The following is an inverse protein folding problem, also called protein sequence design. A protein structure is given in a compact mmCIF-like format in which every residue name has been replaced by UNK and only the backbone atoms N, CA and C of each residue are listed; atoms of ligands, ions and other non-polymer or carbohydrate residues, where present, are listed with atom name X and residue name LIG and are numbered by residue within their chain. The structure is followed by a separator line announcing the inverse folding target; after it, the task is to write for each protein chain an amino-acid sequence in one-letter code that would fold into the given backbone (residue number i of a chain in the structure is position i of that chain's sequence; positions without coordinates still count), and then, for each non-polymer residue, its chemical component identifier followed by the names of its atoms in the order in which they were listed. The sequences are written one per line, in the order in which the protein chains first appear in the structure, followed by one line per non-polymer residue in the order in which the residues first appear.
data_IF_647158868785
#
_entry.id   IF_647158868785
#
_cell.length_a   1.000
_cell.length_b   1.000
_cell.length_c   1.000
_cell.angle_alpha   90.00
_cell.angle_beta   90.00
_cell.angle_gamma   90.00
#
_symmetry.space_group_name_H-M   'P 1'
#
loop_
_entity.id
_entity.type
_entity.pdbx_description
1 polymer ?
#
# COMPACT_ATOMS: atom_id res chain seq x y z
N UNK A 1 -1.68 30.89 8.99
CA UNK A 1 -1.43 29.56 8.27
C UNK A 1 -2.76 28.87 9.32
N UNK A 2 -4.15 28.55 8.01
CA UNK A 2 -5.15 27.84 8.58
C UNK A 2 -4.88 26.13 8.94
N UNK A 3 -5.04 26.16 9.82
CA UNK A 3 -5.24 24.91 10.28
C UNK A 3 -6.34 24.09 9.71
N UNK A 4 -5.54 23.00 9.61
CA UNK A 4 -6.12 22.17 8.26
C UNK A 4 -7.29 21.28 9.76
N UNK A 5 -8.75 20.83 9.39
CA UNK A 5 -9.15 20.00 10.35
C UNK A 5 -8.62 18.75 10.84
N UNK A 6 -7.25 18.22 9.96
CA UNK A 6 -6.83 16.95 9.60
C UNK A 6 -5.29 17.28 9.30
N UNK A 7 -4.83 15.80 10.16
CA UNK A 7 -3.34 15.90 9.89
C UNK A 7 -2.68 15.18 8.39
N UNK A 8 -2.56 15.94 7.07
CA UNK A 8 -2.20 15.22 6.20
C UNK A 8 -0.80 14.45 6.30
N UNK A 9 -0.46 13.48 5.25
CA UNK A 9 0.65 13.21 5.13
C UNK A 9 1.74 13.94 5.23
N UNK A 10 1.59 14.54 4.20
CA UNK A 10 2.39 16.36 3.69
C UNK A 10 3.07 16.79 4.71
N UNK A 11 1.98 17.25 5.51
CA UNK A 11 2.64 17.91 6.93
C UNK A 11 2.97 16.98 7.83
N UNK A 12 2.90 15.58 8.02
CA UNK A 12 3.18 14.66 8.54
C UNK A 12 4.51 14.49 8.17
N UNK A 13 5.52 14.10 7.25
CA UNK A 13 6.29 13.67 6.57
C UNK A 13 7.05 15.21 6.90
N UNK A 14 6.98 16.29 6.78
CA UNK A 14 7.77 16.93 7.15
C UNK A 14 8.23 17.32 8.18
N UNK A 15 7.07 16.99 9.36
CA UNK A 15 8.13 16.91 10.30
C UNK A 15 8.90 15.93 10.90
N UNK A 16 9.30 14.86 10.25
CA UNK A 16 10.27 13.40 10.48
C UNK A 16 11.33 13.72 9.84
N UNK A 17 11.31 14.75 8.80
CA UNK A 17 12.25 14.81 7.80
C UNK A 17 12.58 16.57 7.44
N UNK A 18 14.22 16.71 7.87
CA UNK A 18 14.50 18.55 7.66
C UNK A 18 14.51 18.56 6.11
N UNK A 19 14.40 17.76 5.16
CA UNK A 19 14.15 18.29 3.95
C UNK A 19 13.00 17.27 3.37
N UNK A 20 12.55 17.91 1.70
CA UNK A 20 11.28 17.60 1.02
C UNK A 20 11.39 16.08 1.24
N UNK A 21 10.67 15.10 0.74
CA UNK A 21 10.66 13.66 0.73
C UNK A 21 8.93 13.26 -0.69
N UNK A 22 9.09 12.54 -1.62
CA UNK A 22 8.37 12.00 -2.18
C UNK A 22 8.42 10.77 -2.57
N UNK A 23 7.42 10.03 -1.92
CA UNK A 23 7.10 8.66 -2.81
C UNK A 23 7.74 8.16 -4.44
N UNK A 24 8.32 7.24 -4.66
CA UNK A 24 8.33 6.69 -5.97
C UNK A 24 8.14 5.33 -6.17
N UNK A 25 6.96 5.38 -6.83
CA UNK A 25 6.45 4.06 -6.82
C UNK A 25 7.08 2.74 -7.25
N UNK A 26 7.19 1.54 -7.24
CA UNK A 26 8.23 0.57 -7.74
C UNK A 26 7.56 -0.52 -7.70
N UNK A 27 7.33 -1.35 -9.27
CA UNK A 27 7.06 -2.84 -9.20
C UNK A 27 7.95 -3.55 -9.56
N UNK A 28 8.33 -4.35 -7.75
CA UNK A 28 9.37 -5.13 -8.02
C UNK A 28 9.22 -6.40 -8.63
N UNK A 29 7.98 -6.75 -9.35
CA UNK A 29 7.59 -7.96 -9.73
C UNK A 29 7.23 -9.22 -8.97
N UNK A 30 7.02 -8.58 -7.73
CA UNK A 30 5.75 -9.78 -7.40
C UNK A 30 4.63 -9.63 -7.62
N UNK A 31 3.96 -11.32 -6.73
CA UNK A 31 2.62 -11.38 -7.70
C UNK A 31 1.64 -11.41 -6.08
N UNK A 32 0.43 -11.49 -6.33
CA UNK A 32 -0.48 -11.75 -5.39
C UNK A 32 -1.20 -13.19 -5.01
N UNK A 33 -1.22 -13.48 -3.86
CA UNK A 33 -1.79 -15.37 -3.78
C UNK A 33 -3.30 -14.99 -4.15
N UNK A 34 -3.91 -14.15 -4.29
CA UNK A 34 -5.46 -14.11 -5.19
C UNK A 34 -5.15 -13.66 -6.19
N UNK A 35 -4.07 -13.80 -7.14
CA UNK A 35 -4.20 -13.96 -8.51
C UNK A 35 -3.42 -15.00 -9.23
N UNK A 36 -2.64 -15.96 -7.94
CA UNK A 36 -1.44 -16.98 -8.63
C UNK A 36 -1.76 -18.36 -8.49
N UNK A 37 -3.11 -18.16 -8.24
CA UNK A 37 -3.87 -19.55 -8.06
C UNK A 37 -3.36 -20.16 -6.31
N UNK A 38 -3.03 -19.46 -5.54
CA UNK A 38 -3.07 -19.79 -3.55
C UNK A 38 -4.23 -19.60 -2.86
N UNK A 39 -4.93 -18.54 -2.95
CA UNK A 39 -6.08 -18.23 -2.62
C UNK A 39 -7.48 -17.97 -4.08
N UNK A 40 -6.98 -17.49 -5.08
CA UNK A 40 -8.09 -17.43 -6.15
C UNK A 40 -7.20 -17.05 -7.39
N UNK A 41 -7.75 -17.47 -8.60
CA UNK A 41 -6.74 -16.83 -9.78
C UNK A 41 -7.16 -15.42 -10.48
N UNK A 42 -8.52 -14.88 -10.12
CA UNK A 42 -9.34 -14.12 -10.32
C UNK A 42 -8.43 -12.83 -9.86
N UNK A 43 -8.04 -12.53 -8.61
CA UNK A 43 -7.95 -11.43 -7.96
C UNK A 43 -9.17 -10.40 -7.43
N UNK A 44 -9.11 -9.50 -6.80
CA UNK A 44 -10.24 -8.67 -5.96
C UNK A 44 -10.48 -8.01 -7.63
N UNK A 45 -12.19 -7.96 -7.59
CA UNK A 45 -12.86 -7.83 -8.21
C UNK A 45 -12.66 -6.46 -8.79
N UNK A 46 -11.99 -5.90 -8.10
CA UNK A 46 -11.83 -3.80 -8.69
C UNK A 46 -10.40 -4.06 -9.10
N UNK A 47 -9.59 -5.06 -8.67
CA UNK A 47 -8.34 -4.82 -9.18
C UNK A 47 -7.59 -4.68 -10.61
N UNK A 48 -7.00 -3.53 -10.68
CA UNK A 48 -6.02 -3.60 -11.68
C UNK A 48 -4.55 -2.61 -11.70
N UNK A 49 -3.80 -3.20 -11.30
CA UNK A 49 -2.30 -2.47 -10.81
C UNK A 49 -2.07 -1.66 -12.09
N UNK A 50 -2.12 -1.94 -13.24
CA UNK A 50 -1.41 -1.07 -13.89
C UNK A 50 -2.31 0.23 -14.40
N UNK A 51 -3.18 0.44 -13.81
CA UNK A 51 -4.05 1.59 -13.77
C UNK A 51 -3.64 3.07 -13.09
N UNK A 52 -2.62 2.19 -11.85
CA UNK A 52 -2.40 3.49 -11.22
C UNK A 52 -0.65 3.66 -10.75
N UNK A 53 -0.47 2.31 -11.78
CA UNK A 53 1.55 2.55 -12.14
C UNK A 53 2.22 3.42 -13.26
N UNK A 54 2.81 4.28 -12.60
CA UNK A 54 3.64 5.51 -13.49
C UNK A 54 3.50 4.91 -14.67
N UNK A 55 4.28 5.14 -15.80
CA UNK A 55 4.72 4.79 -17.08
C UNK A 55 6.18 4.74 -16.52
N UNK A 56 7.06 5.00 -15.73
CA UNK A 56 8.71 4.77 -15.92
C UNK A 56 8.46 3.24 -14.75
N UNK A 57 7.31 2.44 -13.99
CA UNK A 57 7.09 1.73 -13.05
C UNK A 57 6.66 0.36 -13.75
N UNK A 58 7.76 -0.57 -13.92
CA UNK A 58 7.39 -1.85 -15.05
C UNK A 58 8.82 -3.14 -14.24
N UNK A 59 7.91 -3.91 -14.13
CA UNK A 59 8.63 -5.36 -13.40
C UNK A 59 9.79 -5.48 -14.49
N UNK A 60 10.04 -5.40 -16.00
CA UNK A 60 11.21 -5.25 -16.69
C UNK A 60 12.21 -5.17 -16.68
N UNK A 61 11.97 -3.60 -16.18
CA UNK A 61 13.50 -2.96 -15.22
C UNK A 61 13.58 -3.15 -13.91
N UNK A 62 14.86 -2.89 -13.72
CA UNK A 62 15.40 -3.02 -11.95
C UNK A 62 14.80 -1.82 -11.25
N UNK A 63 14.40 -2.49 -10.17
CA UNK A 63 14.60 -1.07 -9.15
C UNK A 63 15.10 -0.03 -9.19
N UNK A 64 16.47 0.06 -9.43
CA UNK A 64 17.33 0.79 -9.60
C UNK A 64 16.84 2.29 -10.95
N UNK A 65 16.93 1.04 -11.55
CA UNK A 65 16.15 2.07 -13.25
C UNK A 65 15.13 2.74 -13.18
N UNK A 66 13.79 1.93 -12.39
CA UNK A 66 12.26 2.44 -11.87
C UNK A 66 12.45 4.01 -10.62
N UNK A 67 13.28 3.52 -10.04
CA UNK A 67 13.75 4.70 -9.11
C UNK A 67 14.64 6.19 -9.68
N UNK A 68 15.59 5.83 -10.48
CA UNK A 68 16.44 7.06 -11.18
C UNK A 68 15.50 7.52 -12.00
N UNK A 69 13.96 6.96 -13.29
CA UNK A 69 13.36 7.58 -13.87
C UNK A 69 12.52 8.24 -13.04
N UNK A 70 12.06 7.82 -11.81
CA UNK A 70 11.09 8.68 -11.03
C UNK A 70 11.88 9.86 -10.15
N UNK A 71 12.98 9.44 -10.16
CA UNK A 71 13.91 10.68 -9.33
C UNK A 71 13.71 11.44 -10.43
N UNK A 72 14.33 11.37 -11.94
CA UNK A 72 14.17 12.40 -13.32
C UNK A 72 12.71 12.78 -13.38
N UNK A 73 12.04 12.28 -13.16
CA UNK A 73 10.21 12.61 -13.41
C UNK A 73 9.77 13.97 -12.11
N UNK A 74 10.30 13.61 -11.25
CA UNK A 74 10.21 14.84 -9.57
C UNK A 74 10.97 15.92 -10.07
N UNK A 75 12.40 15.67 -10.27
CA UNK A 75 13.48 16.74 -10.09
C UNK A 75 13.10 18.06 -10.64
N UNK A 76 11.85 17.58 -12.07
CA UNK A 76 11.62 18.70 -12.92
C UNK A 76 10.46 20.02 -12.25
N UNK A 77 9.99 19.12 -11.04
CA UNK A 77 9.37 20.56 -10.13
C UNK A 77 10.31 20.57 -9.04
N UNK A 78 10.82 19.98 -8.29
CA UNK A 78 11.72 20.40 -6.85
C UNK A 78 13.23 19.51 -7.54
N UNK A 79 14.20 20.24 -7.60
CA UNK A 79 15.13 19.78 -7.25
C UNK A 79 16.19 19.28 -6.28
N UNK A 80 15.60 19.36 -5.00
CA UNK A 80 16.14 19.26 -3.88
C UNK A 80 15.06 18.56 -3.33
N UNK A 81 15.46 17.35 -3.24
CA UNK A 81 14.30 16.46 -2.39
C UNK A 81 15.02 15.26 -2.46
N UNK A 82 14.42 14.36 -1.23
CA UNK A 82 14.99 12.69 -0.52
C UNK A 82 13.13 11.62 -1.04
N UNK A 83 13.77 10.84 -1.10
CA UNK A 83 12.72 9.96 -1.99
C UNK A 83 12.72 8.82 -0.65
N UNK A 84 11.26 8.45 -0.88
CA UNK A 84 11.15 6.78 -0.24
C UNK A 84 10.26 5.98 -1.60
N UNK A 85 11.65 4.94 -1.82
CA UNK A 85 10.77 3.85 -2.77
C UNK A 85 9.50 2.63 -2.26
N UNK A 86 8.71 3.30 -2.82
CA UNK A 86 6.73 3.30 -2.42
C UNK A 86 6.79 1.53 -3.39
N UNK A 87 7.11 0.85 -2.55
CA UNK A 87 6.55 -0.74 -3.56
C UNK A 87 5.16 -0.75 -3.43
N UNK A 88 4.31 -0.04 -4.57
CA UNK A 88 3.30 -0.37 -4.17
C UNK A 88 2.16 -1.44 -4.92
N UNK A 89 2.95 -1.96 -6.04
CA UNK A 89 2.52 -3.23 -7.21
C UNK A 89 2.30 -4.16 -6.52
N UNK A 90 1.00 -5.07 -6.79
CA UNK A 90 0.76 -6.00 -5.96
C UNK A 90 0.74 -6.34 -4.49
N UNK A 91 1.59 -7.60 -3.61
CA UNK A 91 1.71 -7.78 -2.40
C UNK A 91 3.17 -7.70 -1.90
N UNK A 92 4.08 -7.24 -1.62
CA UNK A 92 5.47 -7.06 -1.84
C UNK A 92 5.93 -7.44 -0.55
N UNK A 93 5.18 -8.33 0.67
CA UNK A 93 5.96 -9.53 1.37
C UNK A 93 5.64 -10.53 0.85
N UNK A 94 4.81 -10.71 -0.57
CA UNK A 94 4.26 -12.70 -0.82
C UNK A 94 5.52 -12.96 -1.98
N UNK A 95 6.90 -13.17 -1.34
CA UNK A 95 7.76 -13.82 -1.47
C UNK A 95 8.48 -14.35 -0.47
N UNK A 96 10.14 -14.94 -0.38
CA UNK A 96 10.74 -15.54 0.49
C UNK A 96 11.26 -14.12 1.24
N UNK A 97 12.54 -14.85 2.28
CA UNK A 97 12.81 -13.38 2.94
C UNK A 97 13.86 -13.03 2.07
N UNK A 98 14.55 -13.94 1.52
CA UNK A 98 15.77 -13.68 0.59
C UNK A 98 15.75 -12.44 -0.73
N UNK A 99 14.57 -12.75 -1.29
CA UNK A 99 14.02 -12.17 -2.05
C UNK A 99 13.41 -10.98 -1.48
N UNK A 100 13.07 -10.32 -0.67
CA UNK A 100 12.36 -9.50 -0.16
C UNK A 100 13.50 -9.01 0.20
N UNK A 101 14.41 -9.35 1.25
CA UNK A 101 16.14 -8.82 0.99
C UNK A 101 16.66 -8.05 0.24
N UNK A 102 17.23 -8.97 -0.89
CA UNK A 102 17.49 -8.19 -2.05
C UNK A 102 16.22 -7.10 -2.78
N UNK A 103 15.11 -7.05 -2.61
CA UNK A 103 14.68 -6.18 -3.63
C UNK A 103 14.62 -4.52 -2.97
N UNK A 104 14.54 -5.07 -1.05
CA UNK A 104 14.76 -3.63 -0.19
C UNK A 104 15.67 -3.06 -0.18
N UNK A 105 16.92 -3.61 -0.44
CA UNK A 105 18.28 -3.63 -0.07
C UNK A 105 18.64 -2.61 -1.72
N UNK A 106 18.13 -3.59 -2.75
CA UNK A 106 18.19 -3.09 -3.91
C UNK A 106 17.65 -1.27 -3.94
N UNK A 107 16.69 -1.11 -3.75
CA UNK A 107 15.84 0.04 -3.41
C UNK A 107 16.82 1.16 -2.60
N UNK A 108 17.01 0.87 -1.48
CA UNK A 108 17.80 1.60 -0.50
C UNK A 108 19.37 1.58 -0.85
N UNK A 109 19.60 1.30 -1.53
CA UNK A 109 21.16 1.26 -2.29
C UNK A 109 21.37 2.47 -3.43
N UNK A 110 20.19 2.99 -3.82
CA UNK A 110 20.16 3.88 -4.73
C UNK A 110 20.09 5.43 -3.99
N UNK A 111 21.03 6.37 -4.57
CA UNK A 111 21.06 7.44 -3.58
C UNK A 111 19.95 8.27 -3.77
N UNK A 112 19.76 9.28 -2.11
CA UNK A 112 19.16 10.22 -2.28
C UNK A 112 17.52 9.62 -1.68
N UNK A 113 17.61 7.48 -1.87
CA UNK A 113 16.32 7.14 -1.16
C UNK A 113 16.59 6.98 0.58
N UNK A 114 15.91 7.45 1.00
CA UNK A 114 16.01 7.80 2.94
C UNK A 114 15.35 6.32 3.52
N UNK A 115 14.54 5.67 3.01
CA UNK A 115 13.26 4.74 3.14
C UNK A 115 12.48 4.35 2.23
N UNK A 116 11.74 3.01 2.93
CA UNK A 116 10.80 2.33 2.08
C UNK A 116 8.99 2.51 2.39
N UNK A 117 8.36 1.94 1.36
CA UNK A 117 7.37 2.33 1.52
C UNK A 117 6.61 0.91 1.61
N UNK A 118 5.96 -0.23 1.81
CA UNK A 118 5.97 -1.55 1.48
C UNK A 118 4.75 -1.91 1.40
N UNK A 119 3.74 -1.32 0.34
CA UNK A 119 2.35 -1.93 0.33
C UNK A 119 2.31 -3.68 0.30
N UNK A 120 1.39 -3.79 0.94
CA UNK A 120 1.02 -5.54 1.28
C UNK A 120 -0.22 -5.56 1.13
N UNK A 121 -0.53 -7.19 1.72
CA UNK A 121 -1.68 -7.44 1.91
C UNK A 121 -1.66 -7.94 3.76
N UNK A 122 -2.31 -8.22 4.38
CA UNK A 122 -2.04 -8.13 6.08
C UNK A 122 -2.36 -9.72 6.34
N UNK A 123 -2.66 -10.16 5.26
CA UNK A 123 -2.36 -11.96 5.40
C UNK A 123 -1.11 -12.24 4.99
N UNK A 124 -0.41 -11.82 4.21
CA UNK A 124 0.97 -12.17 3.82
C UNK A 124 2.49 -11.45 4.31
N UNK A 125 2.18 -10.88 5.92
CA UNK A 125 3.15 -11.17 6.40
C UNK A 125 3.08 -12.21 7.77
N UNK A 126 4.58 -12.46 8.24
CA UNK A 126 4.73 -13.13 9.32
C UNK A 126 6.26 -12.46 10.09
N UNK A 127 5.82 -13.68 11.33
CA UNK A 127 6.76 -13.11 12.56
C UNK A 127 8.53 -13.06 11.88
N UNK A 128 9.03 -13.71 11.08
CA UNK A 128 10.31 -13.87 10.04
C UNK A 128 10.02 -12.20 9.56
N UNK A 129 9.19 -12.01 8.95
CA UNK A 129 9.18 -10.78 7.38
C UNK A 129 9.28 -9.85 8.20
N UNK A 130 8.39 -9.71 9.33
CA UNK A 130 8.02 -8.32 10.81
C UNK A 130 9.40 -8.16 11.02
N UNK A 131 10.07 -9.27 11.62
CA UNK A 131 11.23 -8.90 12.58
C UNK A 131 12.79 -8.50 11.63
N UNK A 132 12.35 -9.06 10.60
CA UNK A 132 13.61 -8.55 9.11
C UNK A 132 13.42 -6.71 9.11
N UNK A 133 11.69 -6.58 8.79
CA UNK A 133 11.22 -5.05 8.32
C UNK A 133 11.72 -4.18 9.66
N UNK A 134 11.52 -4.79 10.88
CA UNK A 134 11.81 -4.11 12.05
C UNK A 134 13.08 -3.69 12.45
N UNK A 135 14.20 -4.12 12.02
CA UNK A 135 15.78 -4.47 11.82
C UNK A 135 16.37 -3.51 10.97
N UNK A 136 15.58 -3.47 9.48
CA UNK A 136 15.67 -2.41 8.72
C UNK A 136 14.76 -1.13 9.26
N UNK A 137 14.05 -0.84 9.63
CA UNK A 137 13.29 -0.16 10.35
C UNK A 137 14.49 0.75 11.66
N UNK A 138 15.89 0.13 12.06
CA UNK A 138 16.17 0.70 12.89
C UNK A 138 17.23 1.65 11.90
N UNK A 139 17.58 1.30 11.04
CA UNK A 139 18.62 1.90 9.63
C UNK A 139 17.89 2.69 8.76
N UNK A 140 16.58 2.68 8.30
CA UNK A 140 16.31 3.26 7.64
C UNK A 140 14.99 4.24 7.96
N UNK A 141 14.14 4.84 7.40
CA UNK A 141 12.49 5.03 7.54
C UNK A 141 11.59 4.21 6.66
N UNK A 142 10.60 3.32 7.12
CA UNK A 142 9.93 2.26 6.71
C UNK A 142 8.53 2.36 7.17
N UNK A 143 7.66 2.33 6.34
CA UNK A 143 6.29 1.96 6.54
C UNK A 143 5.85 1.06 6.21
N UNK A 144 5.10 -0.02 6.77
CA UNK A 144 4.18 -0.98 5.96
C UNK A 144 2.63 -0.37 5.68
N UNK A 145 2.31 -0.37 4.96
CA UNK A 145 1.06 -0.22 3.99
C UNK A 145 0.07 -1.30 4.20
N UNK A 146 -0.89 -1.42 4.48
CA UNK A 146 -1.95 -2.99 4.44
C UNK A 146 -3.33 -1.91 3.65
N UNK A 147 -3.48 -2.95 2.30
CA UNK A 147 -4.61 -3.69 2.06
C UNK A 147 -5.40 -3.27 2.88
N UNK A 148 -6.59 -2.53 3.22
CA UNK A 148 -7.35 -3.08 4.09
C UNK A 148 -8.99 -3.97 3.24
N UNK A 149 -9.29 -2.63 2.86
CA UNK A 149 -10.26 -1.81 2.06
C UNK A 149 -11.41 -1.93 2.13
N UNK A 150 -12.23 -2.34 3.20
CA UNK A 150 -13.17 -2.17 4.29
C UNK A 150 -13.30 -3.36 5.59
N UNK A 151 -13.64 -2.15 6.48
CA UNK A 151 -14.17 -2.99 7.51
C UNK A 151 -15.14 -3.70 7.94
N UNK A 152 -15.80 -4.34 6.91
CA UNK A 152 -16.92 -5.19 6.69
C UNK A 152 -16.68 -6.51 6.07
N UNK A 153 -16.60 -7.46 7.03
CA UNK A 153 -16.46 -8.50 5.89
C UNK A 153 -16.88 -9.25 4.85
N UNK A 154 -18.64 -8.86 5.03
CA UNK A 154 -19.58 -9.03 4.21
C UNK A 154 -18.94 -8.40 2.41
N UNK A 155 -18.57 -7.08 2.68
CA UNK A 155 -17.81 -6.35 1.61
C UNK A 155 -16.58 -7.08 1.17
N UNK A 156 -15.73 -7.39 2.17
CA UNK A 156 -14.37 -8.28 1.68
C UNK A 156 -14.61 -8.62 1.33
N UNK A 157 -15.91 -10.03 1.19
CA UNK A 157 -16.02 -11.32 0.58
C UNK A 157 -16.68 -10.91 -0.68
N UNK A 158 -17.22 -10.30 -0.84
CA UNK A 158 -18.36 -9.80 -2.05
C UNK A 158 -17.40 -9.13 -3.42
N UNK A 159 -16.00 -8.03 -2.70
CA UNK A 159 -15.22 -7.88 -3.64
C UNK A 159 -13.73 -8.82 -3.48
N UNK A 160 -14.14 -10.07 -3.42
CA UNK A 160 -13.34 -11.30 -2.95
C UNK A 160 -11.82 -10.96 -2.71
N UNK A 161 -11.95 -10.18 -1.74
CA UNK A 161 -10.26 -9.63 -0.87
C UNK A 161 -9.76 -11.02 -0.39
N UNK A 162 -10.13 -11.86 0.39
CA UNK A 162 -9.64 -13.13 0.49
C UNK A 162 -9.18 -13.43 1.91
N UNK A 163 -9.50 -11.89 2.68
CA UNK A 163 -8.75 -11.99 4.11
C UNK A 163 -10.07 -11.40 4.78
N UNK A 164 -9.87 -11.61 6.24
CA UNK A 164 -10.65 -10.50 7.13
C UNK A 164 -10.92 -9.26 7.56
N UNK A 165 -11.43 -8.65 8.46
CA UNK A 165 -10.99 -7.49 9.05
C UNK A 165 -10.00 -7.58 10.13
N UNK A 166 -10.16 -9.01 10.54
CA UNK A 166 -9.50 -9.30 12.14
C UNK A 166 -8.28 -9.46 11.70
N UNK A 167 -8.06 -10.20 10.52
CA UNK A 167 -6.71 -10.57 9.93
C UNK A 167 -5.89 -8.93 9.62
N UNK A 168 -6.31 -8.17 9.39
CA UNK A 168 -5.80 -6.76 9.06
C UNK A 168 -5.62 -6.00 10.58
N UNK A 169 -6.49 -6.33 11.23
CA UNK A 169 -6.08 -5.84 12.99
C UNK A 169 -4.86 -6.44 13.35
N UNK A 170 -4.93 -8.18 13.46
CA UNK A 170 -3.80 -8.78 13.92
C UNK A 170 -2.42 -8.53 13.00
N UNK A 171 -2.43 -8.47 12.04
CA UNK A 171 -1.38 -7.88 10.98
C UNK A 171 -0.90 -5.93 11.12
N UNK A 172 -1.80 -5.39 11.82
CA UNK A 172 -1.37 -3.67 12.31
C UNK A 172 -0.73 -4.31 13.92
N UNK A 173 -1.28 -4.79 14.66
CA UNK A 173 -1.15 -5.01 15.66
C UNK A 173 0.59 -5.50 15.70
N UNK A 174 0.98 -6.52 15.37
CA UNK A 174 1.92 -7.27 15.13
C UNK A 174 3.47 -6.68 14.49
N UNK A 175 3.02 -5.69 13.94
CA UNK A 175 3.81 -4.17 12.89
C UNK A 175 4.17 -3.65 14.08
N UNK A 176 2.81 -2.41 14.62
CA UNK A 176 3.30 -1.76 15.51
C UNK A 176 3.83 -2.53 16.62
N UNK A 177 3.84 -3.05 17.52
CA UNK A 177 4.36 -4.07 18.50
C UNK A 177 6.03 -4.44 18.18
N UNK A 178 6.75 -3.96 17.02
CA UNK A 178 8.49 -3.84 16.45
C UNK A 178 8.32 -2.65 16.06
N UNK A 179 7.37 -1.42 16.52
CA UNK A 179 8.05 -0.22 16.28
C UNK A 179 7.68 0.54 15.11
N UNK A 180 7.39 -0.29 14.06
CA UNK A 180 7.02 -0.01 12.40
C UNK A 180 5.64 0.95 12.19
N UNK A 181 6.13 1.94 11.84
CA UNK A 181 4.84 2.45 11.42
C UNK A 181 3.86 2.03 10.27
N UNK A 182 2.61 2.26 10.60
CA UNK A 182 1.14 1.09 10.18
C UNK A 182 0.38 1.93 8.98
N UNK A 183 0.25 1.84 8.20
CA UNK A 183 -0.50 2.33 7.06
C UNK A 183 -1.42 1.52 6.50
N UNK A 184 -2.85 2.43 6.69
CA UNK A 184 -3.90 1.43 5.78
C UNK A 184 -4.81 2.18 4.85
N UNK A 185 -5.34 1.22 3.76
CA UNK A 185 -5.78 1.77 2.73
C UNK A 185 -7.29 1.18 2.98
N UNK A 186 -7.89 2.02 2.66
CA UNK A 186 -9.63 1.78 2.77
C UNK A 186 -10.08 2.58 1.21
N UNK A 187 -11.27 1.58 0.85
CA UNK A 187 -11.89 2.47 -0.27
C UNK A 187 -13.97 2.39 0.43
N UNK A 188 -13.79 3.80 -0.18
CA UNK A 188 -14.95 4.37 -0.15
C UNK A 188 -16.13 3.94 -1.40
N UNK A 189 -17.08 3.62 -1.05
CA UNK A 189 -17.96 3.10 -2.28
C UNK A 189 -17.82 1.60 -2.95
N UNK A 190 -17.63 1.00 -2.07
CA UNK A 190 -17.67 -0.47 -2.75
C UNK A 190 -18.91 -1.05 -2.56
N UNK A 191 -19.03 -2.32 -3.20
CA UNK A 191 -20.60 -2.84 -3.92
C UNK A 191 -20.94 -3.21 -2.77
N UNK A 192 -22.44 -2.60 -1.92
CA UNK A 192 -22.96 -2.83 -1.15
C UNK A 192 -22.89 -1.82 0.06
N UNK A 193 -22.29 -1.07 0.36
CA UNK A 193 -21.86 0.12 0.90
C UNK A 193 -22.12 1.16 0.73
N UNK A 194 -22.83 2.05 1.36
CA UNK A 194 -23.65 3.45 1.52
C UNK A 194 -22.66 4.53 2.65
N UNK A 195 -23.09 5.45 2.45
CA UNK A 195 -22.44 6.26 3.05
C UNK A 195 -22.78 6.25 4.54
N UNK A 196 -23.70 5.39 5.25
CA UNK A 196 -24.01 5.46 6.31
C UNK A 196 -22.95 4.10 7.15
N UNK A 197 -22.61 2.99 5.96
CA UNK A 197 -21.77 2.16 6.15
C UNK A 197 -20.31 2.85 6.47
N UNK A 198 -20.15 3.50 5.44
CA UNK A 198 -18.64 4.42 5.35
C UNK A 198 -18.64 5.03 7.11
N UNK A 199 -19.74 5.63 7.18
CA UNK A 199 -19.97 6.18 9.03
C UNK A 199 -19.40 5.28 9.98
N UNK A 200 -20.18 4.12 9.92
CA UNK A 200 -20.16 2.97 11.15
C UNK A 200 -18.87 2.84 10.96
N UNK A 201 -17.81 2.63 9.34
CA UNK A 201 -16.29 1.63 9.64
C UNK A 201 -15.35 2.72 10.14
N UNK A 202 -15.83 4.03 10.21
CA UNK A 202 -14.79 5.27 10.49
C UNK A 202 -14.39 4.74 12.34
N UNK A 203 -14.85 4.93 13.69
CA UNK A 203 -14.31 4.22 14.51
C UNK A 203 -13.76 3.05 14.39
N UNK A 204 -14.44 1.80 14.06
CA UNK A 204 -13.86 0.34 14.15
C UNK A 204 -11.86 1.01 13.65
N UNK A 205 -12.09 1.64 12.26
CA UNK A 205 -10.83 1.42 11.54
C UNK A 205 -9.79 2.62 12.71
N UNK A 206 -10.76 3.43 13.14
CA UNK A 206 -9.70 4.48 14.19
C UNK A 206 -9.07 3.33 15.17
N UNK A 207 -9.81 2.70 15.86
CA UNK A 207 -9.42 1.75 16.59
C UNK A 207 -8.23 0.73 16.69
N UNK A 208 -7.93 0.70 15.01
CA UNK A 208 -7.45 -0.63 15.00
C UNK A 208 -5.52 0.15 15.40
N UNK A 209 -5.57 1.36 15.55
CA UNK A 209 -4.09 1.70 15.94
C UNK A 209 -3.33 2.06 14.81
N UNK A 210 -4.04 2.32 13.57
CA UNK A 210 -3.01 2.98 12.34
C UNK A 210 -2.60 4.15 13.00
N UNK A 211 -1.43 4.54 11.92
CA UNK A 211 -0.51 5.73 12.10
C UNK A 211 -1.17 6.41 11.35
N UNK A 212 -1.45 5.98 9.82
CA UNK A 212 -1.67 6.45 8.41
C UNK A 212 -3.03 6.17 8.14
N UNK A 213 -4.13 6.60 7.70
CA UNK A 213 -5.19 6.05 6.69
C UNK A 213 -5.01 6.89 5.19
N UNK A 214 -5.24 5.99 4.03
CA UNK A 214 -5.44 6.16 2.67
C UNK A 214 -6.26 5.73 2.52
N UNK A 215 -7.59 6.78 2.28
CA UNK A 215 -8.97 6.80 1.74
C UNK A 215 -8.78 7.16 0.27
N UNK A 216 -8.99 5.50 -0.60
CA UNK A 216 -9.33 5.85 -1.54
C UNK A 216 -11.24 6.33 -2.08
N UNK A 217 -11.59 6.71 -3.56
CA UNK A 217 -12.73 6.46 -3.63
C UNK A 217 -12.38 5.01 -4.43
N UNK A 218 -14.08 4.87 -4.57
CA UNK A 218 -14.05 3.03 -5.52
C UNK A 218 -13.92 3.97 -7.30
N UNK A 219 -12.96 3.46 -7.95
CA UNK A 219 -12.89 3.22 -9.37
C UNK A 219 -13.86 2.38 -10.10
N UNK A 220 -14.51 2.35 -11.14
CA UNK A 220 -14.81 1.69 -12.30
C UNK A 220 -13.99 1.30 -12.99
N UNK A 221 -13.23 -0.02 -13.18
CA UNK A 221 -11.94 0.81 -14.10
C UNK A 221 -12.29 -0.57 -14.91
N UNK A 222 -12.34 -0.04 -16.52
CA UNK A 222 -12.61 -1.35 -17.93
C UNK A 222 -11.74 -2.16 -17.70
N UNK A 223 -12.40 -3.74 -17.64
CA UNK A 223 -11.73 -4.96 -17.89
C UNK A 223 -11.19 -5.62 -16.85
N UNK A 224 -11.80 -4.77 -15.34
CA UNK A 224 -12.40 -5.45 -14.42
C UNK A 224 -13.69 -6.50 -14.05
N UNK A 225 -13.37 -7.49 -13.05
CA UNK A 225 -14.97 -7.82 -12.98
C UNK A 225 -16.34 -7.05 -12.58
N UNK A 226 -15.15 -6.26 -11.88
CA UNK A 226 -16.40 -4.70 -11.17
C UNK A 226 -16.89 -4.35 -12.14
N UNK A 227 -16.25 -3.82 -13.30
CA UNK A 227 -16.50 -3.13 -14.33
C UNK A 227 -17.94 -3.85 -15.20
N UNK A 228 -17.64 -5.21 -15.46
CA UNK A 228 -18.69 -5.84 -15.91
C UNK A 228 -20.35 -5.94 -15.30
N UNK A 229 -19.85 -6.48 -13.74
CA UNK A 229 -20.92 -6.36 -12.90
C UNK A 229 -21.65 -4.67 -13.25
N UNK A 230 -20.97 -3.61 -12.81
CA UNK A 230 -21.55 -2.38 -12.82
C UNK A 230 -22.43 -2.29 -14.25
N UNK A 231 -21.95 -2.55 -15.09
CA UNK A 231 -22.73 -2.49 -16.85
C UNK A 231 -24.08 -2.80 -16.74
N UNK A 232 -23.64 -4.65 -16.12
CA UNK A 232 -25.05 -5.36 -15.92
C UNK A 232 -26.58 -4.61 -15.16
N UNK A 233 -25.73 -4.21 -13.60
CA UNK A 233 -26.16 -3.62 -12.61
C UNK A 233 -25.88 -2.68 -11.52
N UNK A 234 -25.53 -1.47 -12.05
CA UNK A 234 -25.47 -0.18 -11.61
C UNK A 234 -25.59 -0.60 -10.06
N UNK A 235 -24.66 0.07 -9.58
CA UNK A 235 -24.60 -0.22 -7.45
C UNK A 235 -24.30 1.15 -7.25
#
# INVERSE_FOLDING_TARGET
METLPYNDFGNWIRKKFPFRVQKISVDAGFTCPNRDGRLSVNGCTFCDNRTFSPSYCSRIKSIKEQIEEGKAFFARKYPEMKYLAYFQSFTNTYGSLEDLKRKYEEALAVDDVVGIVIGTRPDCVDEQKLDYIAKLNEECFVIVEYGIESANNETLRRINRGHTFECSKEAIKKTKERGIITGGHIIIGLPGEDQNESLRQAPIISESGLDILKIHQMQIIKGTKLAKEYTENPF
#
